data_IF_249191749101
#
_entry.id   IF_249191749101
#
_cell.length_a   1.000
_cell.length_b   1.000
_cell.length_c   1.000
_cell.angle_alpha   90.00
_cell.angle_beta   90.00
_cell.angle_gamma   90.00
#
_symmetry.space_group_name_H-M   'P 1'
#
loop_
_entity.id
_entity.type
_entity.pdbx_description
1 polymer ?
#
# COMPACT_ATOMS: atom_id res chain seq x y z
N UNK A 1 33.64 53.16 18.06
CA UNK A 1 33.97 51.77 17.37
C UNK A 1 33.07 51.15 16.51
N UNK A 2 32.38 50.77 15.77
CA UNK A 2 31.04 50.43 14.62
C UNK A 2 30.94 49.25 14.29
N UNK A 3 30.17 48.39 14.20
CA UNK A 3 29.33 47.31 13.17
C UNK A 3 30.31 45.79 13.21
N UNK A 4 29.87 44.99 13.59
CA UNK A 4 29.35 43.33 13.28
C UNK A 4 28.55 43.15 13.94
N UNK A 5 27.45 42.78 14.40
CA UNK A 5 26.35 42.05 14.48
C UNK A 5 25.55 41.55 12.86
N UNK A 6 26.13 40.82 12.38
CA UNK A 6 25.43 40.44 11.01
C UNK A 6 24.29 39.28 11.26
N UNK A 7 23.57 39.38 11.40
CA UNK A 7 22.05 38.98 11.51
C UNK A 7 22.61 37.23 10.63
N UNK A 8 22.93 35.67 11.44
CA UNK A 8 22.95 34.43 10.78
C UNK A 8 21.62 34.27 11.31
N UNK A 9 20.61 35.19 10.52
CA UNK A 9 19.14 34.61 10.83
C UNK A 9 19.48 33.61 9.61
N UNK A 10 19.59 32.41 9.93
CA UNK A 10 19.43 31.28 9.45
C UNK A 10 17.97 30.73 9.17
N UNK A 11 17.60 31.05 8.47
CA UNK A 11 16.39 30.48 7.89
C UNK A 11 16.45 29.19 7.57
N UNK A 12 16.84 28.02 9.06
CA UNK A 12 15.86 26.89 9.13
C UNK A 12 13.90 27.18 8.39
N UNK A 13 14.15 26.98 7.01
CA UNK A 13 13.10 26.46 6.25
C UNK A 13 13.34 25.01 6.86
N UNK A 14 12.56 24.40 8.06
CA UNK A 14 12.55 23.23 8.02
C UNK A 14 11.47 22.77 7.47
N UNK A 15 12.02 21.82 6.53
CA UNK A 15 10.79 21.33 6.15
C UNK A 15 9.86 20.53 6.74
N UNK A 16 8.59 20.68 7.37
CA UNK A 16 8.21 20.32 8.37
C UNK A 16 7.71 18.87 7.94
N UNK A 17 8.10 17.81 8.28
CA UNK A 17 7.78 16.34 7.64
C UNK A 17 6.44 16.75 7.59
N UNK A 18 6.14 16.27 6.11
CA UNK A 18 4.70 16.44 5.39
C UNK A 18 4.16 15.74 5.71
N UNK A 19 3.15 15.98 6.92
CA UNK A 19 2.23 15.07 7.08
C UNK A 19 0.75 16.12 6.92
N UNK A 20 -0.39 15.04 6.47
CA UNK A 20 -1.05 16.40 5.51
C UNK A 20 -2.12 15.21 5.56
N UNK A 21 -3.20 15.75 5.88
CA UNK A 21 -4.37 15.25 4.84
C UNK A 21 -5.56 16.31 4.13
N UNK A 22 -6.25 15.49 3.30
CA UNK A 22 -7.38 16.41 2.31
C UNK A 22 -8.33 15.29 2.20
N UNK A 23 -9.77 16.21 2.22
CA UNK A 23 -10.78 15.75 1.26
C UNK A 23 -11.29 16.08 -0.40
N UNK A 24 -11.25 15.39 -0.54
CA UNK A 24 -11.49 15.72 -2.35
C UNK A 24 -12.19 14.76 -3.15
N UNK A 25 -12.59 15.44 -4.22
CA UNK A 25 -13.70 14.81 -4.79
C UNK A 25 -12.93 13.76 -6.06
N UNK A 26 -13.22 12.48 -6.60
CA UNK A 26 -12.64 11.48 -7.06
C UNK A 26 -12.39 12.05 -8.73
N UNK A 27 -13.12 12.98 -8.91
CA UNK A 27 -12.74 13.67 -10.23
C UNK A 27 -11.53 14.58 -10.18
N UNK A 28 -11.01 14.71 -9.06
CA UNK A 28 -9.77 15.68 -8.89
C UNK A 28 -8.99 14.97 -7.77
N UNK A 29 -8.47 14.17 -7.75
CA UNK A 29 -7.42 13.71 -6.72
C UNK A 29 -6.29 13.75 -6.76
N UNK A 30 -5.90 14.38 -5.63
CA UNK A 30 -4.71 14.98 -5.47
C UNK A 30 -3.65 13.82 -4.13
N UNK A 31 -2.29 14.22 -4.67
CA UNK A 31 -1.77 13.93 -3.10
C UNK A 31 -1.05 14.78 -3.11
N UNK A 32 -0.06 14.36 -1.61
CA UNK A 32 1.04 15.35 -0.84
C UNK A 32 2.43 14.84 -1.99
N UNK A 33 2.59 16.15 -2.31
CA UNK A 33 3.88 16.12 -2.99
C UNK A 33 4.90 15.67 -2.27
N UNK A 34 5.36 16.20 -1.18
CA UNK A 34 6.65 15.89 -0.20
C UNK A 34 6.57 15.14 1.13
N UNK A 35 5.15 13.99 0.64
CA UNK A 35 4.80 12.77 1.67
C UNK A 35 5.70 12.03 0.76
N UNK A 36 6.26 10.49 1.41
CA UNK A 36 7.11 9.93 1.02
C UNK A 36 5.95 8.72 0.75
N UNK A 37 4.71 8.58 1.25
CA UNK A 37 3.85 7.67 1.24
C UNK A 37 2.46 8.57 1.28
N UNK A 38 1.56 8.46 -0.12
CA UNK A 38 0.14 8.80 0.02
C UNK A 38 -0.88 8.14 0.36
N UNK A 39 -1.49 7.53 0.85
CA UNK A 39 -3.02 6.82 1.16
C UNK A 39 -3.98 7.78 0.31
N UNK A 40 -4.44 7.41 -0.26
CA UNK A 40 -5.74 7.68 -1.07
C UNK A 40 -6.68 6.94 -0.54
N UNK A 41 -7.65 7.20 0.30
CA UNK A 41 -9.12 6.53 0.56
C UNK A 41 -10.37 6.87 0.04
N UNK A 42 -10.89 5.85 -1.06
CA UNK A 42 -12.20 5.95 -1.54
C UNK A 42 -13.62 5.24 -1.35
N UNK A 43 -14.45 5.97 -1.23
CA UNK A 43 -16.03 5.64 -0.87
C UNK A 43 -15.95 4.12 -0.96
N UNK A 44 -16.41 3.80 0.10
CA UNK A 44 -16.93 2.29 0.20
C UNK A 44 -18.55 2.66 -0.05
N UNK A 45 -18.83 2.07 -1.54
CA UNK A 45 -19.68 1.72 -2.31
C UNK A 45 -20.72 1.41 -1.21
N UNK A 46 -22.17 1.10 -1.51
CA UNK A 46 -23.31 1.00 -0.90
C UNK A 46 -23.94 0.15 -2.49
N UNK A 47 -23.79 -1.11 -2.64
CA UNK A 47 -24.34 -1.93 -3.64
C UNK A 47 -25.04 -2.43 -3.45
N UNK A 48 -26.28 -2.49 -4.26
CA UNK A 48 -27.62 -2.79 -4.17
C UNK A 48 -28.55 -2.40 -3.00
N UNK A 49 -27.82 -1.24 -2.31
CA UNK A 49 -28.68 -1.09 -1.02
C UNK A 49 -29.72 0.01 -1.48
N UNK A 50 -31.01 -0.47 -1.27
CA UNK A 50 -32.31 0.53 -1.11
C UNK A 50 -32.36 1.30 0.34
N UNK A 51 -31.67 1.18 1.15
CA UNK A 51 -31.56 1.83 2.62
C UNK A 51 -30.89 3.05 2.64
N UNK A 52 -31.41 3.81 2.76
CA UNK A 52 -30.28 5.45 2.67
C UNK A 52 -29.33 5.27 3.80
N UNK A 53 -29.64 4.30 5.41
CA UNK A 53 -28.70 3.95 6.00
C UNK A 53 -27.35 3.37 5.89
N UNK A 54 -27.43 2.51 4.78
CA UNK A 54 -26.59 1.51 4.41
C UNK A 54 -25.52 2.71 3.65
N UNK A 55 -25.95 3.28 3.06
CA UNK A 55 -25.51 4.63 1.87
C UNK A 55 -25.16 5.22 3.10
N UNK A 56 -25.45 5.66 3.92
CA UNK A 56 -24.95 6.59 5.07
C UNK A 56 -23.66 6.05 5.81
N UNK A 57 -23.89 4.59 6.23
CA UNK A 57 -22.68 4.10 6.61
C UNK A 57 -21.95 4.14 5.94
N UNK A 58 -21.75 3.43 5.02
CA UNK A 58 -20.80 3.20 3.43
C UNK A 58 -19.93 4.80 3.82
N UNK A 59 -20.31 5.92 3.83
CA UNK A 59 -19.69 7.52 3.39
C UNK A 59 -19.07 7.56 4.92
N UNK A 60 -19.39 6.87 6.17
CA UNK A 60 -18.73 7.11 7.69
C UNK A 60 -17.68 6.20 7.73
N UNK A 61 -17.85 5.21 7.11
CA UNK A 61 -16.34 3.72 6.84
C UNK A 61 -15.68 4.55 6.42
N UNK A 62 -16.26 4.99 5.19
CA UNK A 62 -14.85 5.78 4.46
C UNK A 62 -13.70 6.88 5.19
N UNK A 63 -14.17 7.82 5.86
CA UNK A 63 -13.73 8.61 6.80
C UNK A 63 -13.23 8.57 8.19
N UNK A 64 -13.50 7.39 8.74
CA UNK A 64 -13.26 6.98 9.27
C UNK A 64 -12.37 5.73 9.32
N UNK A 65 -11.87 5.39 7.83
CA UNK A 65 -10.67 4.35 7.73
C UNK A 65 -10.18 5.63 7.03
N UNK A 66 -9.81 6.77 6.41
CA UNK A 66 -9.39 7.79 6.44
C UNK A 66 -8.36 8.53 7.52
N UNK A 67 -9.09 8.60 8.96
CA UNK A 67 -8.90 9.21 10.05
C UNK A 67 -7.61 8.05 11.12
N UNK A 68 -8.36 6.81 10.43
CA UNK A 68 -7.60 6.04 11.70
C UNK A 68 -6.10 5.33 10.89
N UNK A 69 -6.12 5.41 9.32
CA UNK A 69 -5.06 5.03 8.85
C UNK A 69 -4.06 6.52 8.57
N UNK A 70 -4.39 7.14 8.71
CA UNK A 70 -3.88 8.53 8.36
C UNK A 70 -3.06 8.61 9.77
N UNK A 71 -3.52 8.45 11.49
CA UNK A 71 -3.30 8.11 11.97
C UNK A 71 -2.03 7.20 12.52
N UNK A 72 -2.47 5.82 12.06
CA UNK A 72 -1.46 5.34 11.86
C UNK A 72 -0.23 4.87 11.61
N UNK A 73 -0.24 5.65 10.45
CA UNK A 73 0.94 6.24 9.54
C UNK A 73 1.76 7.21 10.12
N UNK A 74 1.36 8.09 11.26
CA UNK A 74 2.20 9.19 11.12
C UNK A 74 3.52 8.84 12.08
N UNK A 75 3.62 7.46 12.51
CA UNK A 75 4.71 7.02 12.91
C UNK A 75 6.08 6.46 11.96
N UNK A 76 5.46 6.77 10.96
CA UNK A 76 6.32 6.12 9.29
C UNK A 76 7.22 7.67 8.97
N UNK A 77 6.84 8.82 9.46
CA UNK A 77 7.07 9.86 9.23
C UNK A 77 6.83 9.98 7.23
N UNK A 78 6.33 11.71 7.18
CA UNK A 78 6.58 12.20 5.40
C UNK A 78 5.40 11.10 5.31
N UNK A 79 3.96 11.48 5.43
CA UNK A 79 2.88 10.91 4.73
C UNK A 79 1.78 11.53 4.67
N UNK A 80 0.98 11.43 3.75
CA UNK A 80 -0.25 12.27 2.82
C UNK A 80 -1.37 11.38 3.17
N UNK A 81 -2.64 11.42 3.24
CA UNK A 81 -3.75 10.93 3.53
C UNK A 81 -4.67 11.57 2.89
N UNK A 82 -5.46 11.49 1.34
CA UNK A 82 -6.80 12.23 0.98
C UNK A 82 -7.85 10.69 1.15
N UNK A 83 -8.94 11.69 1.66
CA UNK A 83 -10.60 11.21 1.32
C UNK A 83 -10.95 11.66 0.25
N UNK A 84 -10.97 10.48 -0.35
CA UNK A 84 -11.55 10.70 -2.13
C UNK A 84 -13.51 10.93 -1.69
N UNK A 85 -13.87 11.76 -2.07
CA UNK A 85 -15.68 11.91 -2.71
C UNK A 85 -15.97 11.48 -3.18
N UNK A 86 -17.10 10.67 -3.96
CA UNK A 86 -17.85 10.23 -5.38
C UNK A 86 -18.79 11.31 -5.34
N UNK A 87 -18.65 11.95 -6.70
CA UNK A 87 -19.20 13.25 -7.75
C UNK A 87 -20.39 13.00 -8.41
N UNK A 88 -21.67 13.16 -7.49
CA UNK A 88 -22.98 13.20 -8.09
C UNK A 88 -23.78 11.97 -8.24
N UNK A 89 -22.77 10.92 -7.38
CA UNK A 89 -23.70 9.13 -7.61
C UNK A 89 -22.49 8.54 -8.53
N UNK A 90 -21.61 9.30 -9.02
CA UNK A 90 -20.77 8.21 -9.72
C UNK A 90 -19.21 7.24 -8.90
N UNK A 91 -19.25 6.26 -9.45
CA UNK A 91 -18.19 5.39 -8.92
C UNK A 91 -16.84 5.83 -9.08
N UNK A 92 -16.15 5.95 -8.05
CA UNK A 92 -15.06 6.28 -8.03
C UNK A 92 -13.99 5.02 -8.49
N UNK A 93 -13.56 5.25 -9.55
CA UNK A 93 -12.71 4.55 -10.17
C UNK A 93 -11.07 4.36 -9.61
N UNK A 94 -10.78 3.25 -9.24
CA UNK A 94 -9.27 3.06 -8.47
C UNK A 94 -8.36 3.46 -9.83
N UNK A 95 -8.15 2.37 -10.78
CA UNK A 95 -7.63 2.94 -12.01
C UNK A 95 -7.44 4.29 -12.60
N UNK A 96 -8.54 4.81 -12.71
CA UNK A 96 -8.50 6.27 -12.94
C UNK A 96 -7.89 7.21 -12.07
N UNK A 97 -8.35 7.01 -11.09
CA UNK A 97 -7.54 8.05 -9.96
C UNK A 97 -5.98 7.82 -9.53
N UNK A 98 -5.84 6.47 -9.88
CA UNK A 98 -4.13 6.23 -9.47
C UNK A 98 -3.74 6.93 -11.11
N UNK A 99 -4.36 6.87 -12.19
CA UNK A 99 -3.58 6.73 -13.45
C UNK A 99 -3.55 8.53 -13.21
N UNK A 100 -4.42 9.30 -12.92
CA UNK A 100 -4.15 10.79 -12.72
C UNK A 100 -3.12 11.05 -11.76
N UNK A 101 -3.15 10.56 -10.47
CA UNK A 101 -2.37 10.86 -9.51
C UNK A 101 -0.55 10.59 -9.96
N UNK A 102 -0.57 9.69 -10.71
CA UNK A 102 0.49 8.95 -11.07
C UNK A 102 0.87 9.44 -12.85
N UNK A 103 0.34 10.37 -13.39
CA UNK A 103 0.56 11.29 -14.17
C UNK A 103 2.16 12.30 -14.09
N UNK A 104 2.83 11.65 -14.69
CA UNK A 104 4.28 12.31 -14.88
C UNK A 104 4.06 13.66 -15.18
N UNK A 105 4.69 14.76 -14.21
CA UNK A 105 4.05 16.41 -14.27
C UNK A 105 4.51 17.17 -12.91
N UNK A 106 4.88 18.31 -13.21
CA UNK A 106 5.23 19.64 -12.03
C UNK A 106 4.02 19.67 -11.76
N UNK A 107 3.24 19.60 -11.73
CA UNK A 107 1.52 20.03 -11.44
C UNK A 107 1.43 19.68 -9.87
N UNK A 108 1.01 20.39 -9.13
CA UNK A 108 0.31 20.19 -7.39
C UNK A 108 -0.45 19.09 -7.89
N UNK A 109 -0.46 18.51 -6.48
CA UNK A 109 -1.20 17.07 -6.59
C UNK A 109 -0.57 15.56 -7.39
N UNK A 110 0.35 15.83 -7.91
CA UNK A 110 0.94 14.76 -8.68
C UNK A 110 2.27 13.80 -7.44
N UNK A 111 2.59 12.68 -7.90
CA UNK A 111 2.74 11.69 -6.98
C UNK A 111 4.49 11.37 -7.92
N UNK A 112 5.38 12.21 -6.92
CA UNK A 112 7.18 12.36 -7.73
C UNK A 112 7.81 10.76 -7.87
N UNK A 113 8.45 11.20 -8.42
CA UNK A 113 9.08 9.83 -8.52
C UNK A 113 9.99 9.37 -7.64
N UNK A 114 9.90 7.77 -7.07
CA UNK A 114 10.47 7.18 -5.88
C UNK A 114 9.37 7.19 -4.77
N UNK A 115 7.87 8.07 -4.80
CA UNK A 115 7.24 8.22 -3.46
C UNK A 115 5.94 7.29 -4.12
N UNK A 116 5.74 6.58 -2.90
CA UNK A 116 4.85 5.27 -3.28
C UNK A 116 3.10 5.65 -2.73
N UNK A 117 2.09 5.14 -3.15
CA UNK A 117 0.92 5.47 -3.49
C UNK A 117 0.03 4.07 -2.60
N UNK A 118 -0.54 4.14 -2.08
CA UNK A 118 -1.67 3.48 -1.31
C UNK A 118 -3.22 3.49 -1.43
N UNK A 119 -4.04 3.25 -2.37
CA UNK A 119 -5.23 2.96 -2.31
C UNK A 119 -6.12 2.01 -1.80
N UNK A 120 -7.03 2.21 -0.70
CA UNK A 120 -7.97 1.50 -0.04
C UNK A 120 -9.58 2.01 -0.20
N UNK A 121 -10.26 1.35 -0.06
CA UNK A 121 -11.78 1.18 -0.96
C UNK A 121 -12.25 0.04 -0.56
N UNK A 122 -13.60 -0.10 -0.68
CA UNK A 122 -14.84 -1.04 -0.90
C UNK A 122 -16.22 -1.31 -0.58
N UNK A 123 -17.02 -1.81 -0.89
CA UNK A 123 -18.09 -2.21 -0.74
C UNK A 123 -19.17 -2.60 0.27
N UNK A 124 -19.96 -2.29 0.49
CA UNK A 124 -21.36 -2.64 1.11
C UNK A 124 -22.31 -3.15 0.31
N UNK A 125 -22.88 -4.55 0.82
CA UNK A 125 -23.83 -5.32 -0.10
C UNK A 125 -24.63 -6.46 1.16
N UNK A 126 -25.64 -6.54 0.08
CA UNK A 126 -26.78 -7.64 0.79
C UNK A 126 -26.28 -9.17 0.39
N UNK A 127 -26.25 -10.16 1.07
CA UNK A 127 -26.56 -11.13 0.69
C UNK A 127 -27.24 -12.44 1.48
N UNK A 128 -28.00 -12.83 0.90
CA UNK A 128 -28.84 -13.60 2.20
C UNK A 128 -29.46 -13.18 3.60
N UNK A 129 -30.34 -11.93 3.49
CA UNK A 129 -30.61 -10.71 4.07
C UNK A 129 -29.28 -10.33 5.16
N UNK A 130 -28.16 -10.45 4.97
CA UNK A 130 -26.96 -10.04 5.74
C UNK A 130 -26.35 -9.13 5.19
N UNK A 131 -26.02 -7.98 5.75
CA UNK A 131 -24.73 -7.26 5.48
C UNK A 131 -23.60 -7.88 5.35
N UNK A 132 -23.14 -7.42 4.44
CA UNK A 132 -21.35 -7.47 4.00
C UNK A 132 -20.68 -6.70 3.80
N UNK A 133 -19.60 -6.05 4.60
CA UNK A 133 -18.65 -5.07 3.87
C UNK A 133 -16.96 -6.04 3.44
N UNK A 134 -16.89 -5.41 2.42
CA UNK A 134 -15.45 -6.17 1.80
C UNK A 134 -14.82 -4.76 1.23
N UNK A 135 -13.15 -4.96 1.77
CA UNK A 135 -12.34 -4.30 1.50
C UNK A 135 -11.10 -4.47 0.60
N UNK A 136 -10.57 -3.57 -0.26
CA UNK A 136 -10.10 -3.95 -1.07
C UNK A 136 -8.52 -3.07 -1.01
N UNK A 137 -7.12 -3.24 -1.39
CA UNK A 137 -6.56 -2.10 -1.26
C UNK A 137 -5.76 -2.71 -2.69
N UNK A 138 -4.90 -1.54 -2.88
CA UNK A 138 -3.58 -1.34 -3.98
C UNK A 138 -2.82 -0.68 -3.82
N UNK A 139 -1.73 -1.04 -4.02
CA UNK A 139 -0.48 -0.35 -3.67
C UNK A 139 0.98 -0.55 -5.15
N UNK A 140 1.44 0.92 -4.96
CA UNK A 140 2.64 1.68 -6.23
C UNK A 140 3.54 2.16 -5.73
N UNK A 141 4.65 2.33 -6.50
CA UNK A 141 5.35 3.28 -6.08
C UNK A 141 5.57 3.86 -7.57
N UNK A 142 6.00 5.34 -8.00
CA UNK A 142 5.96 5.93 -9.12
C UNK A 142 7.72 5.76 -9.35
N UNK A 143 7.72 5.13 -10.64
CA UNK A 143 8.12 5.12 -11.86
C UNK A 143 9.00 6.12 -12.58
N UNK A 144 9.12 6.09 -13.63
CA UNK A 144 9.93 7.10 -14.74
C UNK A 144 8.24 7.31 -15.68
N UNK A 145 7.94 6.28 -15.82
CA UNK A 145 7.04 6.52 -16.94
C UNK A 145 5.20 5.74 -16.26
N UNK A 146 5.24 6.34 -14.83
CA UNK A 146 3.92 5.98 -14.17
C UNK A 146 4.42 4.73 -13.36
N UNK A 147 3.38 4.42 -12.51
CA UNK A 147 3.30 3.23 -11.65
C UNK A 147 3.57 2.19 -11.68
N UNK A 148 4.92 1.36 -10.97
CA UNK A 148 5.89 0.39 -11.20
C UNK A 148 5.51 -0.22 -10.03
N UNK A 149 5.49 -2.17 -10.32
CA UNK A 149 5.97 -2.93 -9.16
C UNK A 149 7.28 -3.02 -8.40
N UNK A 150 6.88 -3.82 -7.44
CA UNK A 150 8.21 -3.42 -6.71
C UNK A 150 8.72 -5.07 -6.83
N UNK A 151 9.90 -4.95 -7.22
CA UNK A 151 10.74 -5.97 -7.82
C UNK A 151 12.29 -6.19 -7.22
N UNK A 152 12.19 -7.48 -7.14
CA UNK A 152 14.26 -7.61 -6.68
C UNK A 152 14.30 -7.56 -7.67
N UNK A 153 15.89 -8.14 -7.74
CA UNK A 153 17.15 -8.33 -8.72
C UNK A 153 17.90 -9.50 -8.42
N UNK A 154 18.50 -10.04 -9.10
CA UNK A 154 19.63 -11.49 -9.07
C UNK A 154 20.70 -10.99 -10.08
N UNK A 155 21.45 -11.06 -10.13
CA UNK A 155 22.63 -11.64 -11.02
C UNK A 155 23.35 -13.06 -10.51
N UNK A 156 22.94 -14.12 -12.00
CA UNK A 156 23.30 -15.05 -11.47
C UNK A 156 23.75 -15.48 -12.59
N UNK A 157 24.87 -16.63 -12.89
CA UNK A 157 25.51 -17.31 -14.03
C UNK A 157 25.91 -16.06 -15.30
N UNK A 158 25.95 -14.79 -14.78
CA UNK A 158 26.26 -13.80 -15.37
C UNK A 158 24.87 -12.43 -16.29
N UNK A 159 23.71 -13.28 -15.91
CA UNK A 159 22.16 -13.14 -16.39
C UNK A 159 21.59 -12.55 -15.04
N UNK A 160 21.08 -10.85 -15.55
CA UNK A 160 20.17 -10.45 -14.35
C UNK A 160 18.63 -11.22 -14.75
N UNK A 161 18.08 -11.25 -13.53
CA UNK A 161 17.02 -11.69 -13.38
C UNK A 161 16.03 -11.06 -12.66
N UNK A 162 14.95 -10.85 -12.46
CA UNK A 162 14.02 -10.17 -11.65
C UNK A 162 12.65 -10.65 -11.44
N UNK A 163 12.87 -10.42 -10.34
CA UNK A 163 11.21 -10.72 -9.82
C UNK A 163 10.34 -9.46 -9.16
N UNK A 164 8.63 -9.61 -9.23
CA UNK A 164 8.01 -8.84 -8.70
C UNK A 164 7.53 -9.22 -7.52
N UNK A 165 6.75 -8.89 -6.50
CA UNK A 165 5.64 -9.38 -5.76
C UNK A 165 5.03 -10.24 -6.52
N UNK A 166 3.57 -11.40 -5.64
CA UNK A 166 2.51 -12.17 -6.01
C UNK A 166 2.05 -11.20 -6.49
N UNK A 167 1.40 -9.78 -5.53
CA UNK A 167 0.05 -9.12 -5.63
C UNK A 167 0.54 -7.55 -5.75
N UNK A 168 -0.01 -6.55 -6.65
CA UNK A 168 -0.47 -5.24 -6.12
C UNK A 168 -1.54 -4.84 -5.54
N UNK A 169 -2.31 -5.66 -5.77
CA UNK A 169 -3.82 -5.48 -5.53
C UNK A 169 -4.25 -6.97 -5.12
N UNK A 170 -5.40 -5.91 -3.36
CA UNK A 170 -5.43 -7.45 -2.56
C UNK A 170 -6.99 -6.89 -2.64
N UNK A 171 -7.96 -8.21 -2.83
CA UNK A 171 -9.06 -8.30 -2.15
C UNK A 171 -9.00 -8.84 -0.87
N UNK A 172 -9.73 -8.30 0.21
CA UNK A 172 -10.35 -9.18 1.89
C UNK A 172 -11.02 -9.70 1.53
N UNK A 173 -11.24 -11.05 2.15
CA UNK A 173 -12.80 -11.40 2.21
C UNK A 173 -14.23 -10.78 2.42
N UNK A 174 -15.11 -10.78 2.45
CA UNK A 174 -15.83 -10.15 2.99
C UNK A 174 -16.40 -10.71 4.14
N UNK A 175 -16.74 -9.56 5.12
CA UNK A 175 -17.01 -9.70 6.40
C UNK A 175 -18.48 -8.99 6.73
N UNK A 176 -19.26 -10.08 7.91
CA UNK A 176 -20.55 -10.02 7.90
C UNK A 176 -20.32 -8.51 8.81
N UNK A 177 -21.48 -7.60 8.75
CA UNK A 177 -21.55 -6.47 9.57
C UNK A 177 -23.22 -5.91 10.17
N UNK A 178 -23.03 -5.84 11.27
CA UNK A 178 -25.06 -5.68 11.72
C UNK A 178 -25.44 -4.39 11.25
N UNK A 179 -26.87 -4.22 11.66
CA UNK A 179 -26.80 -2.39 11.84
C UNK A 179 -26.67 -1.88 12.94
N UNK A 180 -26.85 -2.57 13.68
CA UNK A 180 -26.61 -1.59 15.13
C UNK A 180 -24.86 -1.40 14.93
N UNK A 181 -23.99 -1.99 14.82
CA UNK A 181 -22.50 -1.76 14.15
C UNK A 181 -22.65 -0.66 13.62
N UNK A 182 -23.45 -0.79 12.24
CA UNK A 182 -23.66 0.59 11.30
C UNK A 182 -23.62 2.17 12.06
N UNK A 183 -24.59 1.92 13.27
CA UNK A 183 -25.22 2.87 14.01
C UNK A 183 -23.69 3.57 15.09
N UNK A 184 -23.27 2.58 15.22
CA UNK A 184 -22.16 2.96 16.34
C UNK A 184 -20.57 3.19 15.74
N UNK A 185 -20.50 3.01 13.92
CA UNK A 185 -19.86 3.52 13.12
C UNK A 185 -19.91 5.27 12.88
N UNK A 186 -21.45 5.33 12.56
CA UNK A 186 -21.95 6.91 12.37
C UNK A 186 -21.60 7.73 13.24
N UNK A 187 -21.93 7.22 14.81
CA UNK A 187 -21.48 7.31 16.27
C UNK A 187 -19.73 8.37 16.25
N UNK A 188 -19.30 6.91 15.89
CA UNK A 188 -17.85 7.17 15.58
C UNK A 188 -17.47 8.39 14.91
N UNK A 189 -17.93 8.32 13.37
CA UNK A 189 -17.59 9.22 12.29
C UNK A 189 -18.02 10.48 12.84
N UNK A 190 -18.94 10.94 13.57
CA UNK A 190 -19.56 12.47 13.91
C UNK A 190 -18.73 12.76 14.90
N UNK A 191 -17.66 11.89 15.80
CA UNK A 191 -17.13 12.57 16.80
C UNK A 191 -15.41 12.90 16.71
N UNK A 192 -15.35 12.05 16.00
CA UNK A 192 -13.59 12.07 15.19
C UNK A 192 -13.77 13.43 13.59
N UNK A 193 -14.96 13.94 13.76
CA UNK A 193 -14.66 14.96 12.37
C UNK A 193 -15.44 16.25 12.95
N UNK A 194 -14.47 16.55 14.37
CA UNK A 194 -14.54 17.76 15.16
C UNK A 194 -13.43 18.01 15.69
N UNK A 195 -13.11 19.67 15.12
CA UNK A 195 -11.85 20.10 15.51
C UNK A 195 -12.11 20.41 17.10
N UNK A 196 -11.38 20.25 18.08
CA UNK A 196 -11.55 20.84 19.48
C UNK A 196 -10.56 21.58 19.51
N UNK A 197 -10.63 22.63 20.82
CA UNK A 197 -9.17 23.84 21.21
C UNK A 197 -8.44 23.12 22.06
N UNK A 198 -8.87 21.45 22.33
CA UNK A 198 -8.08 20.89 23.57
C UNK A 198 -8.30 19.12 23.12
N UNK A 199 -7.37 18.15 23.62
CA UNK A 199 -7.52 17.45 23.28
C UNK A 199 -8.08 16.51 24.18
N UNK A 200 -9.38 16.86 24.22
CA UNK A 200 -10.45 15.84 25.44
C UNK A 200 -12.01 16.11 24.37
N UNK A 201 -12.91 14.81 24.63
CA UNK A 201 -14.01 14.76 24.28
C UNK A 201 -14.96 15.91 24.96
N UNK A 202 -14.70 16.29 25.76
CA UNK A 202 -15.41 17.59 26.56
C UNK A 202 -15.26 18.91 26.35
N UNK A 203 -14.12 19.20 25.42
CA UNK A 203 -13.77 20.45 24.85
C UNK A 203 -14.61 20.83 23.56
N UNK A 204 -15.27 21.98 23.65
CA UNK A 204 -16.56 22.43 21.99
C UNK A 204 -15.88 21.85 21.12
N UNK A 205 -16.50 21.22 20.20
CA UNK A 205 -15.96 20.72 18.47
C UNK A 205 -16.58 21.75 17.92
N UNK A 206 -16.14 21.92 16.41
CA UNK A 206 -16.64 22.37 15.31
C UNK A 206 -16.29 21.48 14.50
N UNK A 207 -17.63 21.25 13.27
CA UNK A 207 -17.63 19.26 12.66
C UNK A 207 -17.03 20.54 11.47
N UNK A 208 -16.02 19.88 11.18
CA UNK A 208 -15.69 19.74 9.33
C UNK A 208 -16.03 18.79 8.84
N UNK A 209 -17.43 19.50 7.79
CA UNK A 209 -18.01 18.55 6.90
C UNK A 209 -17.66 18.02 6.17
N UNK A 210 -18.31 17.17 5.39
CA UNK A 210 -17.82 16.62 4.08
C UNK A 210 -18.18 17.40 2.71
N UNK A 211 -18.29 18.09 2.47
CA UNK A 211 -18.67 18.48 0.97
C UNK A 211 -17.55 18.22 -0.04
N UNK A 212 -18.19 17.54 -1.10
CA UNK A 212 -18.18 17.14 -2.45
C UNK A 212 -17.24 18.56 -3.06
N UNK A 213 -17.34 19.35 -2.72
CA UNK A 213 -17.32 21.10 -3.03
C UNK A 213 -16.38 21.97 -1.97
N UNK A 214 -15.71 21.34 -1.69
CA UNK A 214 -14.77 22.13 -0.84
C UNK A 214 -13.77 21.13 0.07
N UNK A 215 -12.67 20.96 -0.39
CA UNK A 215 -11.10 20.90 -0.21
C UNK A 215 -10.50 20.93 1.50
N UNK A 216 -10.68 19.96 2.13
CA UNK A 216 -9.88 20.28 3.53
C UNK A 216 -8.96 19.65 4.17
N UNK A 217 -7.43 21.00 3.28
CA UNK A 217 -6.02 20.87 3.50
C UNK A 217 -5.77 21.25 4.80
N UNK A 218 -5.36 20.13 5.54
CA UNK A 218 -4.50 20.32 6.79
C UNK A 218 -3.34 19.90 6.88
N UNK A 219 -2.89 20.29 7.36
CA UNK A 219 -1.13 20.07 7.91
C UNK A 219 -1.13 19.35 9.29
N UNK A 220 -1.02 18.08 9.56
CA UNK A 220 -0.59 17.38 10.89
C UNK A 220 0.23 17.80 11.82
N UNK A 221 0.45 18.52 12.92
CA UNK A 221 1.83 19.10 13.58
C UNK A 221 2.26 18.74 14.82
N UNK A 222 1.09 17.84 15.78
CA UNK A 222 1.41 17.14 16.82
C UNK A 222 0.60 15.82 16.53
N UNK A 223 1.06 14.66 17.05
CA UNK A 223 0.46 13.51 17.65
C UNK A 223 0.29 12.89 19.09
N UNK A 224 -0.49 13.13 20.17
CA UNK A 224 -0.56 12.39 21.20
C UNK A 224 -1.68 11.47 21.65
N UNK A 225 -1.50 10.18 21.50
CA UNK A 225 -2.35 8.95 21.84
C UNK A 225 -3.32 8.71 20.64
N UNK A 226 -4.63 9.32 21.13
CA UNK A 226 -5.89 9.26 19.90
C UNK A 226 -6.12 10.27 19.22
N UNK A 227 -5.07 11.77 19.91
CA UNK A 227 -5.31 12.81 19.06
C UNK A 227 -4.26 13.38 18.15
N UNK A 228 -5.35 14.15 17.71
CA UNK A 228 -4.04 14.87 15.92
C UNK A 228 -4.14 16.34 16.28
N UNK A 229 -3.02 17.02 16.41
CA UNK A 229 -3.16 18.26 15.96
C UNK A 229 -3.10 18.77 14.28
N UNK A 230 -4.42 19.53 14.39
CA UNK A 230 -4.54 19.79 12.66
C UNK A 230 -4.39 21.26 12.87
N UNK A 231 -3.68 21.96 11.23
CA UNK A 231 -3.36 23.22 11.25
C UNK A 231 -3.73 23.23 10.07
N UNK A 232 -4.90 24.59 9.51
CA UNK A 232 -5.46 24.61 8.26
C UNK A 232 -4.46 25.04 6.88
N UNK A 233 -4.23 25.01 6.19
CA UNK A 233 -3.26 25.23 5.19
C UNK A 233 -3.83 25.98 4.07
N UNK A 234 -5.12 26.54 4.16
CA UNK A 234 -5.57 27.77 3.96
C UNK A 234 -7.02 28.56 4.89
N UNK A 235 -6.93 29.75 4.77
CA UNK A 235 -7.99 30.42 5.28
C UNK A 235 -9.15 30.01 5.40
N UNK A 236 -9.62 30.30 6.61
CA UNK A 236 -11.57 30.05 7.22
C UNK A 236 -11.78 28.61 7.29
N UNK A 237 -10.63 27.61 7.63
CA UNK A 237 -10.75 26.22 8.27
C UNK A 237 -10.68 26.68 9.72
N UNK A 238 -11.34 25.41 10.28
CA UNK A 238 -10.60 25.48 12.04
C UNK A 238 -9.62 25.10 12.29
N UNK A 239 -8.68 25.21 13.00
CA UNK A 239 -7.48 24.65 13.47
C UNK A 239 -7.66 24.25 14.84
N UNK A 240 -6.97 23.06 15.41
CA UNK A 240 -7.14 22.26 16.83
C UNK A 240 -6.92 21.06 16.81
N UNK A 241 -7.07 20.28 17.62
CA UNK A 241 -6.62 18.66 18.03
C UNK A 241 -8.53 17.62 17.27
N UNK A 242 -8.32 17.04 16.29
CA UNK A 242 -9.06 16.16 16.31
C UNK A 242 -9.01 14.51 16.73
N UNK A 243 -9.68 14.05 17.13
CA UNK A 243 -9.63 12.81 17.55
C UNK A 243 -9.75 11.44 16.79
N UNK A 244 -8.40 10.89 16.00
CA UNK A 244 -8.75 9.78 14.81
C UNK A 244 -9.41 8.67 16.00
N UNK A 245 -9.06 7.84 16.66
CA UNK A 245 -9.92 7.09 17.62
C UNK A 245 -10.42 7.18 18.27
N UNK A 246 -11.85 6.73 18.37
CA UNK A 246 -13.16 7.45 19.68
C UNK A 246 -12.49 6.49 21.37
N UNK A 247 -12.99 6.90 21.99
CA UNK A 247 -12.74 6.60 23.44
C UNK A 247 -13.71 5.83 23.70
N UNK A 248 -13.08 5.26 24.59
CA UNK A 248 -13.76 4.20 25.17
C UNK A 248 -12.57 3.26 25.67
N UNK A 249 -12.69 2.43 27.21
CA UNK A 249 -11.83 1.72 28.10
C UNK A 249 -11.57 0.52 27.19
N UNK A 250 -12.34 0.52 26.50
CA UNK A 250 -12.05 -1.18 25.70
C UNK A 250 -10.86 -1.07 24.72
N UNK A 251 -9.91 -1.37 24.33
CA UNK A 251 -9.06 -1.22 23.25
C UNK A 251 -9.56 -2.21 22.46
N UNK A 252 -10.97 -2.50 21.97
CA UNK A 252 -11.65 -3.31 21.07
C UNK A 252 -12.09 -1.85 20.27
N UNK A 253 -12.45 -0.97 20.93
CA UNK A 253 -13.01 0.17 19.70
C UNK A 253 -11.99 0.66 18.81
N UNK A 254 -11.62 -0.07 17.74
CA UNK A 254 -11.32 0.49 16.63
C UNK A 254 -12.03 -0.12 15.64
N UNK A 255 -11.82 0.74 14.82
CA UNK A 255 -12.42 -0.05 12.99
C UNK A 255 -11.96 -0.85 12.83
N UNK A 256 -10.58 -1.16 13.33
CA UNK A 256 -9.84 -2.47 13.13
C UNK A 256 -10.51 -3.55 13.95
N UNK A 257 -11.74 -3.25 14.63
CA UNK A 257 -12.17 -4.96 15.04
C UNK A 257 -13.18 -4.99 14.24
N UNK A 258 -13.55 -4.35 13.20
CA UNK A 258 -14.76 -4.98 12.10
C UNK A 258 -13.51 -4.58 10.90
N UNK A 259 -12.57 -3.84 10.78
CA UNK A 259 -11.84 -3.56 9.19
C UNK A 259 -10.19 -4.13 9.60
N UNK A 260 -9.83 -5.32 9.99
CA UNK A 260 -8.64 -5.88 10.50
C UNK A 260 -7.74 -5.05 8.98
N UNK A 261 -8.01 -5.12 8.06
CA UNK A 261 -7.65 -4.34 6.95
C UNK A 261 -6.88 -3.52 7.12
N UNK A 262 -7.29 -2.44 7.92
CA UNK A 262 -7.00 -1.37 8.19
C UNK A 262 -5.41 -1.59 9.29
N UNK A 263 -4.87 -2.26 9.97
CA UNK A 263 -3.72 -2.88 10.35
C UNK A 263 -2.66 -3.67 9.55
N UNK A 264 -3.55 -4.38 8.12
CA UNK A 264 -2.52 -4.74 7.00
C UNK A 264 -2.51 -3.75 5.74
N UNK A 265 -2.88 -2.61 6.21
CA UNK A 265 -2.83 -1.30 5.60
C UNK A 265 -1.41 -0.08 6.03
N UNK A 266 -1.86 -0.01 6.85
CA UNK A 266 -0.79 0.24 7.68
C UNK A 266 0.77 -0.68 7.76
N UNK A 267 0.14 -1.57 7.85
CA UNK A 267 1.69 -2.24 7.34
C UNK A 267 2.50 -2.15 6.45
N UNK A 268 1.49 -2.02 5.23
CA UNK A 268 1.75 -1.68 3.69
C UNK A 268 1.99 -0.65 3.99
N UNK A 269 1.39 0.66 4.17
CA UNK A 269 2.31 2.07 4.48
C UNK A 269 4.06 2.12 4.82
N UNK A 270 3.68 1.36 5.80
CA UNK A 270 5.20 1.34 6.59
C UNK A 270 6.15 0.84 5.66
N UNK A 271 5.74 -0.37 5.11
CA UNK A 271 6.57 -1.23 3.85
C UNK A 271 6.78 -0.09 2.65
N UNK A 272 6.10 0.54 2.12
CA UNK A 272 6.14 1.18 0.93
C UNK A 272 7.14 2.09 1.22
N UNK A 273 6.99 2.44 3.04
CA UNK A 273 8.71 3.76 3.47
C UNK A 273 9.75 3.37 3.45
N UNK A 274 9.56 1.84 3.58
CA UNK A 274 10.97 1.59 3.52
C UNK A 274 11.44 1.31 2.44
N UNK A 275 10.91 1.46 1.40
CA UNK A 275 10.81 1.42 -0.12
C UNK A 275 11.32 2.67 -0.46
N UNK A 276 10.96 3.82 -0.48
CA UNK A 276 11.50 5.36 -0.90
C UNK A 276 12.55 5.50 -0.57
N UNK A 277 13.26 4.90 0.60
CA UNK A 277 14.69 5.74 1.16
C UNK A 277 14.68 6.90 2.14
N UNK A 278 15.65 7.61 2.16
CA UNK A 278 15.80 8.21 3.23
C UNK A 278 15.52 8.13 4.55
N UNK A 279 15.65 7.01 4.81
CA UNK A 279 15.69 6.75 6.43
C UNK A 279 16.87 6.82 7.17
N UNK A 280 17.02 6.99 8.16
CA UNK A 280 18.13 6.82 9.16
C UNK A 280 18.54 5.29 9.50
N UNK A 281 18.93 4.44 9.74
CA UNK A 281 19.22 3.15 10.34
C UNK A 281 18.25 2.86 11.17
N UNK A 282 18.25 3.48 12.81
CA UNK A 282 17.58 3.40 13.42
C UNK A 282 15.98 3.01 13.57
N UNK A 283 15.53 4.52 12.22
CA UNK A 283 14.68 4.48 11.92
C UNK A 283 13.77 3.99 11.03
N UNK A 284 14.51 3.42 10.34
CA UNK A 284 14.49 1.57 9.47
C UNK A 284 14.23 0.64 10.24
N UNK A 285 14.57 0.93 11.63
CA UNK A 285 14.13 -0.56 12.10
C UNK A 285 13.11 -0.59 12.42
N UNK A 286 13.08 0.91 13.49
CA UNK A 286 11.36 1.02 13.84
C UNK A 286 10.33 1.02 12.99
N UNK A 287 10.66 1.35 11.76
CA UNK A 287 9.97 0.59 10.65
C UNK A 287 9.25 -0.20 10.44
N UNK A 288 10.31 -0.92 10.26
CA UNK A 288 10.06 -2.37 10.04
C UNK A 288 9.60 -3.55 11.72
N UNK A 289 9.80 -2.97 12.48
CA UNK A 289 9.04 -3.62 13.59
C UNK A 289 7.83 -3.64 13.42
N UNK A 290 7.35 -1.77 12.89
CA UNK A 290 5.69 -1.32 13.19
C UNK A 290 5.41 -2.14 11.97
N UNK A 291 5.60 -2.76 10.36
CA UNK A 291 5.12 -3.19 9.40
C UNK A 291 4.80 -4.83 9.93
N UNK A 292 5.81 -5.36 11.17
CA UNK A 292 6.09 -6.98 11.59
C UNK A 292 4.67 -6.82 12.73
N UNK A 293 4.46 -5.86 13.54
CA UNK A 293 3.49 -5.52 14.27
C UNK A 293 1.93 -5.79 13.75
N UNK A 294 1.83 -4.66 12.63
CA UNK A 294 0.46 -4.11 11.93
C UNK A 294 0.19 -5.90 11.14
N UNK A 295 1.34 -6.66 10.73
CA UNK A 295 0.88 -7.74 9.94
C UNK A 295 0.66 -9.20 10.70
N UNK A 296 1.28 -8.87 12.37
CA UNK A 296 1.12 -9.61 12.98
C UNK A 296 -0.44 -9.28 13.66
N UNK A 297 -1.19 -7.97 13.56
CA UNK A 297 -2.32 -7.90 14.53
C UNK A 297 -3.28 -8.41 13.84
N UNK A 298 -3.02 -8.00 12.26
CA UNK A 298 -3.65 -8.70 11.10
C UNK A 298 -4.30 -10.28 11.06
N UNK A 299 -2.82 -10.74 11.23
CA UNK A 299 -2.70 -12.27 11.17
C UNK A 299 -3.35 -13.13 12.54
N UNK A 300 -3.57 -12.21 13.33
CA UNK A 300 -4.34 -12.42 14.74
C UNK A 300 -6.00 -12.21 14.64
N UNK A 301 -6.32 -11.50 14.04
CA UNK A 301 -7.55 -11.34 13.36
C UNK A 301 -8.61 -12.12 12.40
N UNK A 302 -7.06 -12.23 11.30
CA UNK A 302 -7.87 -13.56 9.93
C UNK A 302 -6.92 -14.26 10.02
N UNK A 303 -7.98 -15.28 10.67
CA UNK A 303 -7.16 -16.28 9.69
C UNK A 303 -6.43 -16.75 8.29
N UNK A 304 -5.75 -17.82 8.26
CA UNK A 304 -4.86 -17.89 6.88
C UNK A 304 -5.86 -18.11 5.50
N UNK A 305 -6.48 -19.61 6.31
CA UNK A 305 -7.06 -20.28 5.02
C UNK A 305 -8.66 -19.29 4.72
N UNK A 306 -8.89 -17.73 5.22
CA UNK A 306 -9.74 -17.07 4.97
C UNK A 306 -9.95 -16.13 4.36
N UNK A 307 -8.17 -15.88 4.36
CA UNK A 307 -7.03 -14.35 2.94
C UNK A 307 -5.78 -15.18 2.80
N UNK A 308 -5.71 -16.36 2.19
CA UNK A 308 -4.50 -16.79 1.60
C UNK A 308 -3.93 -15.42 0.84
N UNK A 309 -4.63 -14.66 0.14
CA UNK A 309 -4.02 -13.35 -0.57
C UNK A 309 -2.81 -13.08 0.28
N UNK A 310 -3.97 -12.30 1.28
CA UNK A 310 -3.42 -11.26 2.33
C UNK A 310 -2.36 -11.87 3.09
N UNK A 311 -2.48 -13.28 3.30
CA UNK A 311 -1.02 -14.19 4.10
C UNK A 311 -0.08 -14.23 3.09
N UNK A 312 -0.49 -14.57 2.08
CA UNK A 312 0.66 -14.53 0.77
C UNK A 312 1.70 -13.47 0.96
N UNK A 313 0.83 -12.13 0.18
CA UNK A 313 1.40 -11.38 0.27
C UNK A 313 2.26 -10.69 1.48
N UNK A 314 1.51 -10.72 2.89
CA UNK A 314 2.55 -10.75 4.22
C UNK A 314 3.94 -11.42 4.13
N UNK A 315 4.10 -12.49 3.70
CA UNK A 315 5.26 -13.03 3.66
C UNK A 315 5.92 -12.78 2.39
N UNK A 316 5.30 -12.31 1.19
CA UNK A 316 6.19 -11.70 0.78
C UNK A 316 6.93 -10.37 0.95
N UNK A 317 6.36 -9.20 1.57
CA UNK A 317 6.39 -8.10 1.79
C UNK A 317 7.80 -8.61 3.48
N UNK A 318 7.97 -9.83 3.98
CA UNK A 318 8.86 -9.82 5.17
C UNK A 318 9.95 -10.41 4.10
N UNK A 319 9.83 -11.14 2.71
CA UNK A 319 10.95 -11.58 2.54
C UNK A 319 11.34 -10.66 1.50
N UNK A 320 10.76 -9.26 1.11
CA UNK A 320 11.60 -8.06 0.94
C UNK A 320 12.21 -7.47 1.87
N UNK A 321 11.83 -7.32 3.08
CA UNK A 321 12.42 -6.37 3.76
C UNK A 321 13.91 -7.42 4.87
N UNK A 322 13.02 -8.92 4.39
CA UNK A 322 14.95 -9.74 4.59
C UNK A 322 16.03 -9.82 3.78
N UNK A 323 15.40 -9.37 2.07
CA UNK A 323 15.99 -9.29 0.90
C UNK A 323 16.85 -7.77 1.13
N UNK A 324 16.02 -7.01 1.12
CA UNK A 324 17.07 -5.74 1.45
C UNK A 324 17.93 -5.02 2.70
N UNK A 325 17.98 -6.07 3.73
CA UNK A 325 18.59 -6.57 4.49
C UNK A 325 19.77 -7.62 4.47
N UNK A 326 20.31 -7.78 3.28
CA UNK A 326 21.09 -8.84 2.82
C UNK A 326 20.88 -9.89 3.16
N UNK A 327 19.64 -10.58 4.05
CA UNK A 327 18.91 -12.19 4.92
C UNK A 327 18.71 -12.62 3.66
N UNK A 328 19.47 -12.92 2.11
CA UNK A 328 18.92 -13.92 1.19
C UNK A 328 17.99 -15.35 1.59
N UNK A 329 18.58 -16.16 2.14
CA UNK A 329 18.35 -17.33 2.64
C UNK A 329 16.67 -16.99 3.16
N UNK A 330 16.47 -15.99 4.59
CA UNK A 330 15.43 -15.88 4.68
C UNK A 330 14.30 -15.58 3.58
N UNK A 331 14.73 -14.70 3.05
CA UNK A 331 13.90 -13.94 2.37
C UNK A 331 13.22 -15.05 1.29
N UNK A 332 14.45 -16.27 0.39
CA UNK A 332 13.76 -16.90 -0.40
C UNK A 332 13.03 -18.00 0.42
N UNK A 333 13.02 -18.24 1.55
CA UNK A 333 12.67 -19.05 2.52
C UNK A 333 11.09 -17.95 2.61
N UNK A 334 10.86 -17.01 3.04
CA UNK A 334 9.33 -16.30 3.22
C UNK A 334 8.73 -16.33 1.62
N UNK A 335 9.68 -15.83 0.69
CA UNK A 335 8.88 -16.16 -0.83
C UNK A 335 8.39 -17.22 -1.07
N UNK A 336 9.28 -18.37 -0.63
CA UNK A 336 8.48 -19.72 -0.85
C UNK A 336 6.93 -20.07 0.19
N UNK A 337 7.08 -19.76 0.96
CA UNK A 337 5.63 -19.32 1.29
C UNK A 337 4.86 -18.80 1.38
N UNK A 338 5.17 -17.49 0.80
CA UNK A 338 4.39 -16.90 0.02
C UNK A 338 3.44 -17.35 -1.18
N UNK A 339 4.16 -18.46 -2.02
CA UNK A 339 3.90 -18.94 -3.18
C UNK A 339 3.08 -20.54 -2.43
N UNK A 340 3.35 -20.61 -1.58
CA UNK A 340 2.76 -22.08 -0.90
C UNK A 340 1.41 -21.44 -0.21
N UNK A 341 1.20 -20.14 -0.30
CA UNK A 341 -0.06 -19.40 -0.24
C UNK A 341 -1.06 -18.65 -1.51
N UNK A 342 -0.26 -18.80 -2.38
CA UNK A 342 -0.66 -18.23 -3.86
C UNK A 342 0.02 -19.10 -4.74
N UNK A 343 -0.44 -20.55 -4.82
CA UNK A 343 0.23 -21.35 -6.28
C UNK A 343 -0.36 -21.05 -7.86
N UNK A 344 -1.36 -20.36 -7.16
CA UNK A 344 -1.77 -19.89 -8.88
C UNK A 344 -1.00 -18.17 -9.17
N UNK A 345 -0.33 -17.52 -8.58
CA UNK A 345 0.65 -16.82 -8.79
C UNK A 345 1.68 -17.13 -9.97
N UNK A 346 1.59 -16.78 -10.90
CA UNK A 346 2.60 -16.56 -11.97
C UNK A 346 3.80 -15.51 -11.16
N UNK A 347 3.73 -14.92 -10.37
CA UNK A 347 4.23 -13.09 -10.05
C UNK A 347 5.37 -14.21 -8.62
N UNK A 348 4.49 -15.02 -8.30
CA UNK A 348 4.56 -15.78 -6.68
C UNK A 348 5.95 -16.81 -7.24
N UNK A 349 5.19 -17.46 -8.21
CA UNK A 349 6.38 -18.49 -8.74
C UNK A 349 7.67 -17.84 -9.00
N UNK A 350 7.32 -17.15 -9.89
CA UNK A 350 8.83 -16.55 -10.38
C UNK A 350 9.73 -15.73 -9.32
N UNK A 351 9.19 -14.98 -8.40
CA UNK A 351 10.10 -14.59 -7.06
C UNK A 351 10.79 -15.59 -5.94
N UNK A 352 9.96 -17.03 -5.81
CA UNK A 352 10.48 -18.00 -5.28
C UNK A 352 11.44 -18.69 -6.16
N UNK A 353 11.32 -18.78 -7.87
CA UNK A 353 12.18 -19.18 -8.56
C UNK A 353 13.73 -18.59 -7.82
N UNK A 354 13.40 -16.89 -8.42
CA UNK A 354 14.39 -16.34 -8.69
C UNK A 354 15.58 -16.08 -7.47
N UNK A 355 14.27 -15.89 -6.53
CA UNK A 355 15.17 -15.96 -4.83
C UNK A 355 15.84 -16.83 -4.20
N UNK A 356 15.44 -18.68 -5.04
CA UNK A 356 15.86 -19.40 -4.65
C UNK A 356 17.71 -19.99 -4.85
N UNK A 357 17.58 -19.12 -6.22
CA UNK A 357 19.21 -18.73 -6.83
C UNK A 357 20.26 -17.65 -5.77
N UNK A 358 19.98 -17.22 -5.05
CA UNK A 358 20.53 -16.70 -4.25
C UNK A 358 21.28 -17.38 -3.74
N UNK A 359 23.08 -17.51 -3.41
CA UNK A 359 23.97 -17.66 -3.12
C UNK A 359 23.96 -19.18 -3.63
N UNK A 360 23.22 -19.77 -4.56
CA UNK A 360 23.26 -20.68 -5.72
C UNK A 360 24.44 -20.76 -6.12
N UNK A 361 25.66 -21.91 -6.17
CA UNK A 361 26.39 -22.06 -7.18
C UNK A 361 25.93 -22.41 -8.63
N UNK A 362 26.31 -21.43 -9.73
CA UNK A 362 26.00 -21.70 -10.99
C UNK A 362 26.61 -23.20 -11.49
N UNK A 363 25.06 -23.71 -12.09
CA UNK A 363 25.10 -25.08 -12.56
C UNK A 363 24.11 -25.46 -13.26
N UNK A 364 24.13 -26.59 -14.07
CA UNK A 364 23.15 -27.33 -14.56
C UNK A 364 21.82 -27.56 -14.22
N UNK A 365 21.88 -27.87 -13.05
CA UNK A 365 20.91 -28.95 -12.19
C UNK A 365 20.04 -27.28 -11.37
N UNK A 366 20.84 -26.27 -11.38
CA UNK A 366 20.12 -25.23 -10.67
C UNK A 366 19.39 -24.58 -11.91
N UNK A 367 20.28 -24.44 -13.25
CA UNK A 367 19.44 -23.86 -14.42
C UNK A 367 18.14 -24.46 -14.81
N UNK A 368 18.60 -25.88 -14.58
CA UNK A 368 17.24 -26.97 -15.14
C UNK A 368 15.77 -26.59 -14.21
N UNK A 369 16.19 -26.89 -12.76
CA UNK A 369 15.00 -25.98 -11.85
C UNK A 369 15.11 -24.81 -12.04
N UNK A 370 15.42 -24.09 -12.46
CA UNK A 370 14.90 -22.35 -12.49
C UNK A 370 14.20 -22.79 -14.46
N UNK A 371 14.35 -23.31 -15.32
CA UNK A 371 14.05 -23.23 -16.10
C UNK A 371 12.31 -24.05 -15.92
N UNK A 372 12.38 -25.11 -15.45
CA UNK A 372 10.97 -25.86 -14.79
C UNK A 372 10.34 -24.93 -13.96
N UNK A 373 10.85 -23.93 -13.42
CA UNK A 373 9.89 -22.83 -12.53
C UNK A 373 9.11 -21.74 -12.98
N UNK A 374 10.05 -21.30 -14.05
CA UNK A 374 9.86 -20.73 -14.97
C UNK A 374 9.09 -20.76 -16.19
N UNK A 375 9.08 -22.10 -16.36
CA UNK A 375 8.15 -22.50 -17.55
C UNK A 375 6.61 -22.52 -16.84
N UNK A 376 6.57 -23.13 -15.79
CA UNK A 376 5.31 -23.04 -14.37
C UNK A 376 4.65 -21.85 -14.41
N UNK A 377 5.34 -20.76 -14.21
CA UNK A 377 4.98 -19.29 -13.94
C UNK A 377 4.60 -18.95 -15.31
N UNK A 378 5.25 -19.22 -16.67
CA UNK A 378 4.54 -19.06 -17.45
C UNK A 378 3.38 -19.53 -18.27
N UNK A 379 2.57 -20.95 -17.73
CA UNK A 379 1.90 -21.31 -17.88
C UNK A 379 0.16 -20.86 -17.40
N UNK A 380 1.22 -19.97 -15.84
CA UNK A 380 -0.19 -19.64 -15.75
C UNK A 380 -0.71 -17.94 -15.79
N UNK A 381 0.55 -17.46 -16.53
CA UNK A 381 0.56 -16.22 -16.62
C UNK A 381 1.39 -15.81 -18.45
N UNK A 382 1.05 -16.32 -19.42
CA UNK A 382 1.53 -16.67 -20.93
C UNK A 382 2.15 -15.26 -21.73
N UNK A 383 1.96 -14.34 -20.85
CA UNK A 383 2.34 -12.64 -21.05
C UNK A 383 2.88 -11.90 -19.91
N UNK A 384 3.18 -12.67 -19.10
CA UNK A 384 4.05 -11.67 -18.32
C UNK A 384 5.55 -11.24 -18.93
N UNK A 385 6.02 -10.18 -18.69
CA UNK A 385 6.77 -9.30 -19.61
C UNK A 385 8.16 -9.45 -18.31
N UNK A 386 7.69 -10.29 -17.55
CA UNK A 386 9.07 -10.74 -16.36
C UNK A 386 9.78 -11.61 -16.40
N UNK A 387 8.69 -12.73 -16.40
CA UNK A 387 8.34 -13.95 -16.78
C UNK A 387 9.13 -14.82 -18.09
N UNK A 388 8.89 -14.14 -19.23
CA UNK A 388 9.23 -14.29 -20.39
C UNK A 388 10.85 -13.51 -20.48
N UNK A 389 11.39 -12.29 -19.85
CA UNK A 389 12.76 -11.72 -19.78
C UNK A 389 13.33 -12.57 -18.87
N UNK A 390 12.94 -13.13 -18.15
CA UNK A 390 14.07 -14.14 -16.85
C UNK A 390 14.06 -15.37 -17.91
N UNK A 391 13.38 -16.04 -18.80
CA UNK A 391 13.53 -17.44 -19.76
C UNK A 391 14.50 -16.56 -21.09
N UNK A 392 14.50 -15.76 -20.96
CA UNK A 392 15.31 -15.15 -22.11
C UNK A 392 16.70 -14.93 -21.61
N UNK A 393 16.60 -14.53 -20.55
CA UNK A 393 18.13 -14.08 -19.95
C UNK A 393 18.95 -16.02 -19.72
N UNK A 394 17.77 -16.59 -19.04
CA UNK A 394 18.48 -18.36 -18.98
C UNK A 394 18.56 -18.78 -20.12
N UNK A 395 17.79 -18.52 -21.24
CA UNK A 395 18.22 -18.87 -22.54
C UNK A 395 19.85 -18.85 -23.10
N UNK A 396 20.28 -16.95 -22.76
CA UNK A 396 21.30 -16.91 -22.47
C UNK A 396 22.36 -17.21 -22.23
N UNK A 397 22.29 -17.75 -20.94
CA UNK A 397 23.00 -18.67 -20.18
C UNK A 397 22.96 -20.14 -20.87
N UNK A 398 22.05 -20.92 -21.21
CA UNK A 398 22.51 -21.97 -21.87
C UNK A 398 23.28 -21.63 -23.20
N UNK A 399 23.12 -19.90 -24.01
CA UNK A 399 23.99 -20.33 -25.50
C UNK A 399 25.14 -20.29 -25.08
N UNK A 400 25.41 -19.88 -23.73
CA UNK A 400 27.18 -19.29 -23.49
C UNK A 400 26.91 -21.06 -22.38
N UNK A 401 26.86 -21.76 -21.98
CA UNK A 401 26.80 -23.18 -21.28
C UNK A 401 25.80 -24.19 -21.99
N UNK A 402 26.55 -24.72 -23.16
CA UNK A 402 25.08 -25.52 -23.85
C UNK A 402 25.20 -26.66 -23.70
N UNK A 403 26.20 -27.45 -22.67
CA UNK A 403 26.15 -28.79 -21.79
C UNK A 403 25.26 -28.59 -20.29
N UNK A 404 24.71 -27.28 -20.08
CA UNK A 404 23.19 -26.78 -19.18
C UNK A 404 22.29 -26.92 -19.74
N UNK A 405 22.12 -26.84 -21.04
CA UNK A 405 20.80 -26.78 -21.83
C UNK A 405 20.55 -28.39 -21.94
N UNK A 406 19.14 -28.35 -21.40
CA UNK A 406 18.39 -29.34 -21.34
C UNK A 406 17.76 -29.52 -23.15
N UNK A 407 18.35 -28.62 -24.47
CA UNK A 407 17.16 -28.82 -25.61
C UNK A 407 18.67 -28.78 -26.42
N UNK A 408 18.52 -29.42 -27.41
CA UNK A 408 19.69 -28.82 -28.51
C UNK A 408 19.69 -27.88 -29.19
N UNK A 409 20.80 -27.20 -29.66
CA UNK A 409 21.53 -25.54 -30.12
C UNK A 409 20.35 -25.71 -31.06
N UNK A 410 19.70 -26.21 -31.98
CA UNK A 410 18.57 -25.76 -32.78
C UNK A 410 17.17 -25.56 -32.29
N UNK A 411 16.67 -26.24 -31.42
CA UNK A 411 15.79 -25.94 -30.64
C UNK A 411 15.59 -24.80 -29.52
N UNK A 412 16.87 -24.86 -29.15
CA UNK A 412 17.31 -23.62 -28.29
C UNK A 412 16.98 -22.15 -29.30
N UNK A 413 17.35 -22.37 -30.32
CA UNK A 413 17.32 -20.78 -31.43
C UNK A 413 15.54 -21.28 -31.40
N UNK A 414 14.86 -21.74 -31.90
CA UNK A 414 13.56 -21.66 -32.20
C UNK A 414 12.34 -21.37 -30.80
N UNK A 415 12.78 -21.67 -29.74
CA UNK A 415 12.43 -21.13 -28.78
C UNK A 415 13.30 -19.47 -28.33
N UNK A 416 14.16 -19.18 -28.59
CA UNK A 416 14.62 -17.87 -28.41
C UNK A 416 13.69 -17.27 -29.49
N UNK A 417 13.41 -17.43 -30.70
CA UNK A 417 12.94 -16.79 -31.80
C UNK A 417 11.71 -16.66 -31.27
N UNK A 418 10.86 -17.92 -31.15
CA UNK A 418 9.71 -17.46 -29.93
C UNK A 418 9.20 -16.27 -28.74
N UNK A 419 9.82 -16.53 -28.50
CA UNK A 419 10.13 -15.57 -26.74
C UNK A 419 10.64 -13.85 -27.38
N UNK A 420 11.07 -14.05 -28.25
CA UNK A 420 11.41 -12.77 -29.27
C UNK A 420 9.99 -11.93 -29.98
N UNK A 421 9.28 -13.19 -30.27
CA UNK A 421 7.73 -12.65 -31.02
C UNK A 421 6.75 -12.64 -29.93
N UNK A 422 6.95 -13.13 -29.27
CA UNK A 422 5.65 -12.89 -27.93
C UNK A 422 5.63 -11.38 -26.85
N UNK A 423 7.30 -10.68 -27.18
CA UNK A 423 7.07 -9.19 -26.85
C UNK A 423 6.66 -8.47 -27.44
#
# INVERSE_FOLDING_TARGET
MRRALALLSLALACALPAHGMDIRACSDPVVFRGAAVNALVLPWRADGARDAAVGAASRQISSLAHLQLLMAMLKYSSVGAVDLVADGGRQCDVDRVLATVSQTGTGTGKLERGKAVLAIWGRLFEQDGELFLQTYLRFARQGAQGLTPETITLDWAGAKFEAALPAQALSFAPRRIRLDELASIDKASRAALQVRQQPSDAAPGVEIGRSVHQSFPYAIVEARGDWMRVVPMRPGLPAGWMRARAAGDVAEWQLARWLPELDFADAMAGWLRLQVGGLQPAERERVVRAVEAGLTRYEKAVPADLAPSAWGLGAALRGQIAWTQGRRADAAERFSEALQRLPASAAGTNLAAVSALSGVTPDAAAAAQLSQRLLAALALSPRDPQVLGNLQALYGVYAQRPDWSPWPPAELAERQALLRSAR
#
